data_IF_935943075510
#
_entry.id   IF_935943075510
#
_cell.length_a   1.000
_cell.length_b   1.000
_cell.length_c   1.000
_cell.angle_alpha   90.00
_cell.angle_beta   90.00
_cell.angle_gamma   90.00
#
_symmetry.space_group_name_H-M   'P 1'
#
loop_
_entity.id
_entity.type
_entity.pdbx_description
1 polymer ?
#
# COMPACT_ATOMS: atom_id res chain seq x y z
N UNK A 1 -20.51 14.80 -1.36
CA UNK A 1 -19.99 15.10 -3.04
C UNK A 1 -19.11 15.81 -3.43
N UNK A 2 -19.13 17.45 -2.74
CA UNK A 2 -18.38 18.10 -2.92
C UNK A 2 -17.20 17.61 -3.31
N UNK A 3 -16.47 16.92 -1.92
CA UNK A 3 -14.86 16.79 -1.52
C UNK A 3 -14.17 15.80 -2.57
N UNK A 4 -15.47 14.93 -2.87
CA UNK A 4 -15.33 13.78 -4.34
C UNK A 4 -15.06 14.19 -5.07
N UNK A 5 -15.01 15.38 -5.67
CA UNK A 5 -15.71 16.19 -6.91
C UNK A 5 -13.88 16.82 -6.97
N UNK A 6 -13.63 17.87 -5.81
CA UNK A 6 -12.08 17.72 -5.22
C UNK A 6 -10.92 17.04 -5.56
N UNK A 7 -11.30 15.89 -5.09
CA UNK A 7 -10.06 14.65 -5.09
C UNK A 7 -9.98 14.04 -6.52
N UNK A 8 -11.68 13.79 -7.64
CA UNK A 8 -11.50 13.60 -9.01
C UNK A 8 -10.46 14.56 -9.70
N UNK A 9 -10.90 15.87 -9.23
CA UNK A 9 -10.68 17.48 -10.00
C UNK A 9 -9.05 17.43 -9.92
N UNK A 10 -8.27 17.03 -8.52
CA UNK A 10 -6.67 17.15 -8.19
C UNK A 10 -5.97 15.77 -9.22
N UNK A 11 -6.82 14.42 -9.25
CA UNK A 11 -6.47 13.24 -9.71
C UNK A 11 -6.05 13.83 -11.27
N UNK A 12 -7.54 14.29 -12.19
CA UNK A 12 -7.42 14.44 -13.29
C UNK A 12 -6.02 15.85 -13.81
N UNK A 13 -6.06 16.95 -12.73
CA UNK A 13 -4.98 17.68 -13.46
C UNK A 13 -3.31 17.14 -12.95
N UNK A 14 -3.24 16.28 -11.83
CA UNK A 14 -1.84 15.64 -11.20
C UNK A 14 -2.00 14.41 -12.57
N UNK A 15 -2.73 13.62 -13.52
CA UNK A 15 -2.23 12.92 -14.69
C UNK A 15 -1.89 13.92 -15.72
N UNK A 16 -2.46 15.11 -15.70
CA UNK A 16 -2.19 15.60 -17.07
C UNK A 16 -0.92 16.79 -16.83
N UNK A 17 -0.16 16.68 -16.02
CA UNK A 17 1.29 17.20 -15.55
C UNK A 17 2.35 16.30 -15.57
N UNK A 18 2.07 15.01 -15.33
CA UNK A 18 2.96 14.10 -15.66
C UNK A 18 4.00 13.93 -16.02
N UNK A 19 5.37 14.02 -16.60
CA UNK A 19 6.56 14.01 -17.37
C UNK A 19 6.45 12.69 -18.41
N UNK A 20 5.83 11.65 -17.85
CA UNK A 20 6.13 10.02 -18.38
C UNK A 20 4.56 9.73 -18.01
N UNK A 21 3.49 10.32 -19.05
CA UNK A 21 2.17 9.86 -18.83
C UNK A 21 2.26 8.23 -20.10
N UNK A 22 1.61 7.65 -18.66
CA UNK A 22 2.21 5.91 -19.54
C UNK A 22 0.29 5.69 -19.37
N UNK A 23 -0.50 5.49 -20.64
CA UNK A 23 -1.42 4.56 -20.11
C UNK A 23 -2.09 3.92 -19.36
N UNK A 24 -0.45 2.53 -19.51
CA UNK A 24 -0.77 1.53 -18.71
C UNK A 24 -0.52 1.81 -17.18
N UNK A 25 0.31 3.08 -16.60
CA UNK A 25 -0.05 3.11 -15.10
C UNK A 25 -1.16 4.07 -14.77
N UNK A 26 -1.72 4.38 -15.86
CA UNK A 26 -3.23 5.33 -15.23
C UNK A 26 -4.11 3.78 -15.09
N UNK A 27 -4.56 2.63 -15.70
CA UNK A 27 -4.83 1.88 -15.92
C UNK A 27 -4.88 0.84 -14.64
N UNK A 28 -3.34 0.44 -14.40
CA UNK A 28 -2.99 0.13 -12.67
C UNK A 28 -3.11 0.55 -11.78
N UNK A 29 -3.16 2.00 -11.87
CA UNK A 29 -3.67 2.96 -10.78
C UNK A 29 -5.34 3.21 -10.34
N UNK A 30 -5.53 2.94 -11.53
CA UNK A 30 -7.05 3.10 -11.32
C UNK A 30 -7.69 1.34 -10.85
N UNK A 31 -7.07 0.53 -11.47
CA UNK A 31 -7.29 -0.72 -10.87
C UNK A 31 -7.05 -1.03 -9.59
N UNK A 32 -5.94 -0.83 -9.32
CA UNK A 32 -4.90 -0.85 -7.62
C UNK A 32 -6.21 -0.07 -6.64
N UNK A 33 -6.63 0.87 -6.72
CA UNK A 33 -7.86 1.54 -5.88
C UNK A 33 -8.92 0.94 -5.78
N UNK A 34 -9.13 0.45 -6.81
CA UNK A 34 -10.68 -0.23 -6.67
C UNK A 34 -10.61 -1.43 -5.87
N UNK A 35 -9.27 -2.59 -6.00
CA UNK A 35 -8.86 -3.55 -4.89
C UNK A 35 -8.42 -3.08 -3.91
N UNK A 36 -8.15 -1.83 -3.46
CA UNK A 36 -7.44 -1.41 -2.14
C UNK A 36 -8.97 -1.56 -1.55
N UNK A 37 -9.93 -0.89 -2.17
CA UNK A 37 -11.30 0.02 -1.81
C UNK A 37 -12.03 -1.57 -1.68
N UNK A 38 -12.35 -2.59 -2.66
CA UNK A 38 -12.89 -3.86 -2.38
C UNK A 38 -12.42 -4.76 -0.92
N UNK A 39 -10.77 -4.62 -0.97
CA UNK A 39 -10.43 -5.23 0.54
C UNK A 39 -10.60 -4.58 1.62
N UNK A 40 -10.62 -2.91 1.64
CA UNK A 40 -11.08 -2.25 2.83
C UNK A 40 -12.74 -2.83 3.30
N UNK A 41 -13.66 -3.29 2.25
CA UNK A 41 -14.87 -3.59 2.63
C UNK A 41 -15.13 -4.95 3.09
N UNK A 42 -14.60 -5.69 2.47
CA UNK A 42 -14.03 -7.21 2.70
C UNK A 42 -13.97 -7.46 4.43
N UNK A 43 -12.92 -6.95 4.71
CA UNK A 43 -12.39 -6.74 5.78
C UNK A 43 -12.94 -6.43 6.76
N UNK A 44 -13.83 -5.28 6.78
CA UNK A 44 -15.05 -4.71 7.30
C UNK A 44 -16.51 -6.15 7.58
N UNK A 45 -16.06 -6.22 6.47
CA UNK A 45 -17.77 -7.71 6.44
C UNK A 45 -17.09 -9.02 7.18
N UNK A 46 -15.85 -9.22 7.24
CA UNK A 46 -15.85 -10.40 7.91
C UNK A 46 -15.08 -9.96 9.19
N UNK A 47 -15.08 -8.63 9.68
CA UNK A 47 -14.59 -8.16 10.97
C UNK A 47 -15.73 -8.04 11.97
N UNK A 48 -17.03 -8.03 10.91
CA UNK A 48 -18.11 -7.87 11.67
C UNK A 48 -18.76 -9.16 11.86
N UNK A 49 -18.20 -10.61 11.23
CA UNK A 49 -18.83 -11.51 11.35
C UNK A 49 -17.95 -12.40 12.36
N UNK A 50 -17.05 -11.85 12.82
CA UNK A 50 -15.80 -12.99 13.82
C UNK A 50 -15.70 -11.49 15.20
N UNK A 51 -17.01 -11.79 15.55
CA UNK A 51 -16.91 -11.25 16.92
C UNK A 51 -16.02 -10.89 17.32
N UNK A 52 -15.44 -9.25 17.30
CA UNK A 52 -14.66 -8.35 17.95
C UNK A 52 -13.35 -8.76 18.17
N UNK A 53 -12.71 -10.38 17.80
CA UNK A 53 -11.19 -10.85 18.06
C UNK A 53 -9.84 -9.92 16.55
N UNK A 54 -9.68 -9.35 17.21
CA UNK A 54 -8.95 -8.53 16.69
C UNK A 54 -7.82 -9.28 16.06
N UNK A 55 -6.90 -10.19 16.81
CA UNK A 55 -5.40 -11.17 16.84
C UNK A 55 -5.91 -12.23 16.21
N UNK A 56 -7.42 -13.02 16.19
CA UNK A 56 -7.59 -13.84 14.62
C UNK A 56 -7.91 -13.53 13.77
N UNK A 57 -8.32 -12.21 13.49
CA UNK A 57 -7.76 -11.97 12.05
C UNK A 57 -6.85 -10.95 11.59
N UNK A 58 -6.07 -11.08 12.14
CA UNK A 58 -4.71 -10.66 12.02
C UNK A 58 -4.15 -11.72 11.77
N UNK A 59 -4.24 -12.72 12.45
CA UNK A 59 -3.45 -14.60 11.89
C UNK A 59 -4.02 -14.55 11.03
N UNK A 60 -5.25 -15.23 11.01
CA UNK A 60 -5.95 -15.27 9.84
C UNK A 60 -5.64 -14.67 8.26
N UNK A 61 -5.05 -13.37 8.38
CA UNK A 61 -4.37 -12.46 7.14
C UNK A 61 -2.87 -12.63 7.13
N UNK A 62 -2.73 -12.49 7.85
CA UNK A 62 -0.81 -12.86 7.62
C UNK A 62 -0.80 -14.31 7.14
N UNK A 63 -1.73 -15.27 7.69
CA UNK A 63 -1.29 -16.49 7.45
C UNK A 63 -1.63 -17.09 5.99
N UNK A 64 -3.09 -15.74 5.32
CA UNK A 64 -3.15 -16.24 4.26
C UNK A 64 -2.61 -15.46 3.12
N UNK A 65 -2.03 -14.44 3.37
CA UNK A 65 -0.94 -13.82 3.11
C UNK A 65 0.49 -14.58 2.65
N UNK A 66 0.59 -14.66 3.80
CA UNK A 66 1.88 -16.15 3.66
C UNK A 66 2.04 -17.33 2.44
N UNK A 67 0.39 -17.83 2.39
CA UNK A 67 -0.07 -18.61 1.47
C UNK A 67 -0.15 -18.73 0.15
N UNK A 68 -0.52 -17.23 0.30
CA UNK A 68 -0.67 -16.61 -1.23
C UNK A 68 0.60 -15.92 -1.98
N UNK A 69 1.60 -14.98 -1.00
CA UNK A 69 2.77 -14.66 -1.51
C UNK A 69 3.60 -15.85 -1.41
N UNK A 70 3.51 -17.19 -1.07
CA UNK A 70 4.87 -18.41 -1.21
C UNK A 70 4.63 -18.92 -2.56
N UNK A 71 3.07 -19.37 -3.35
CA UNK A 71 3.63 -19.32 -4.51
C UNK A 71 4.02 -18.20 -5.86
N UNK A 72 3.70 -17.10 -5.39
CA UNK A 72 3.40 -16.04 -6.27
C UNK A 72 4.73 -15.71 -6.28
N UNK A 73 5.53 -15.70 -5.42
CA UNK A 73 7.23 -15.46 -5.10
C UNK A 73 7.77 -16.86 -5.83
N UNK A 74 7.25 -18.05 -5.75
CA UNK A 74 8.01 -18.88 -6.67
C UNK A 74 7.61 -18.90 -8.21
N UNK A 75 6.46 -18.45 -8.80
CA UNK A 75 5.97 -17.90 -9.82
C UNK A 75 6.78 -16.97 -10.68
N UNK A 76 7.11 -16.20 -9.46
CA UNK A 76 7.37 -14.52 -10.36
C UNK A 76 9.31 -14.57 -10.43
N UNK A 77 9.84 -15.91 -10.00
CA UNK A 77 11.25 -16.16 -10.42
C UNK A 77 12.16 -15.68 -9.43
N UNK A 78 11.78 -14.84 -8.65
CA UNK A 78 12.59 -13.87 -7.76
C UNK A 78 14.06 -14.85 -6.70
N UNK A 79 13.37 -15.88 -6.60
CA UNK A 79 14.30 -17.13 -6.03
C UNK A 79 15.46 -17.29 -6.39
N UNK A 80 15.31 -17.13 -8.04
CA UNK A 80 17.05 -17.48 -9.13
C UNK A 80 18.04 -16.13 -9.30
N UNK A 81 16.91 -15.47 -8.99
CA UNK A 81 17.84 -13.57 -9.13
C UNK A 81 18.15 -13.37 -7.50
N UNK A 82 18.22 -13.84 -6.43
CA UNK A 82 18.15 -13.57 -5.13
C UNK A 82 19.37 -14.46 -4.89
N UNK A 83 19.92 -15.61 -5.31
CA UNK A 83 20.82 -16.50 -5.25
C UNK A 83 22.31 -15.84 -5.72
N UNK A 84 21.67 -15.01 -6.91
CA UNK A 84 22.97 -14.30 -7.36
C UNK A 84 23.36 -12.95 -7.13
N UNK A 85 22.39 -12.66 -5.95
CA UNK A 85 23.25 -11.30 -5.40
C UNK A 85 23.93 -10.91 -4.56
N UNK A 86 25.40 -10.60 -4.73
CA UNK A 86 26.57 -10.29 -3.73
C UNK A 86 26.05 -10.13 -2.50
N UNK A 87 24.84 -9.17 -2.33
CA UNK A 87 24.85 -8.27 -1.32
C UNK A 87 24.04 -9.50 0.52
N UNK A 88 23.86 -10.43 -0.01
CA UNK A 88 23.10 -11.44 0.91
C UNK A 88 24.12 -11.68 1.65
N UNK A 89 25.13 -11.58 1.99
CA UNK A 89 26.81 -12.12 2.62
C UNK A 89 26.84 -10.53 4.07
N UNK A 90 26.13 -9.49 3.37
CA UNK A 90 25.93 -8.76 4.62
C UNK A 90 24.90 -8.35 5.49
N UNK A 91 25.95 -8.34 7.06
CA UNK A 91 24.69 -8.53 8.13
C UNK A 91 23.93 -7.11 8.14
N UNK A 92 24.41 -5.77 7.54
CA UNK A 92 23.70 -4.78 7.22
C UNK A 92 22.17 -4.89 6.72
N UNK A 93 22.47 -5.60 5.20
CA UNK A 93 21.12 -5.83 4.91
C UNK A 93 20.15 -7.10 5.48
N UNK A 94 20.41 -7.65 6.61
CA UNK A 94 19.61 -8.83 6.93
C UNK A 94 18.85 -7.97 8.54
N UNK A 95 19.83 -6.97 9.15
CA UNK A 95 19.13 -6.11 9.84
C UNK A 95 18.54 -4.95 9.18
N UNK A 96 18.62 -4.48 8.04
CA UNK A 96 17.65 -3.58 7.21
C UNK A 96 16.21 -4.59 6.72
N UNK A 97 16.39 -6.00 6.60
CA UNK A 97 15.29 -7.12 6.23
C UNK A 97 14.30 -7.01 7.44
N UNK A 98 14.89 -7.19 8.57
CA UNK A 98 14.32 -7.21 9.51
C UNK A 98 13.71 -6.40 10.33
N UNK A 99 13.91 -4.60 10.33
CA UNK A 99 13.75 -3.55 10.16
C UNK A 99 12.55 -3.24 9.62
N UNK A 100 12.49 -3.31 8.32
CA UNK A 100 11.54 -3.21 7.60
C UNK A 100 10.48 -4.16 7.79
N UNK A 101 10.92 -5.59 7.84
CA UNK A 101 9.20 -6.51 8.33
C UNK A 101 8.59 -6.13 9.67
N UNK A 102 9.72 -5.85 10.88
CA UNK A 102 8.98 -5.36 12.39
C UNK A 102 8.07 -4.34 11.82
N UNK A 103 8.53 -3.11 10.92
CA UNK A 103 7.45 -2.07 10.66
C UNK A 103 6.39 -2.16 9.54
N UNK A 104 6.89 -3.30 8.80
CA UNK A 104 5.52 -3.74 7.76
C UNK A 104 4.60 -4.64 8.92
N UNK A 105 4.71 -5.05 10.15
CA UNK A 105 3.87 -5.88 11.03
C UNK A 105 3.31 -5.14 11.71
N UNK A 106 3.85 -4.01 12.21
CA UNK A 106 3.31 -2.68 12.87
C UNK A 106 2.19 -1.70 12.12
N UNK A 107 2.47 -2.01 10.64
CA UNK A 107 1.70 -0.99 9.48
C UNK A 107 0.63 -2.24 9.65
N UNK A 108 0.76 -2.88 9.41
CA UNK A 108 -0.28 -4.49 8.93
C UNK A 108 -1.50 -4.11 10.44
N UNK A 109 -0.62 -4.05 11.63
CA UNK A 109 -1.56 -3.71 12.88
C UNK A 109 -2.46 -2.26 13.13
N UNK A 110 -1.93 -1.17 12.45
CA UNK A 110 -2.42 -0.28 12.40
C UNK A 110 -3.54 -0.21 11.83
N UNK A 111 -3.50 -0.54 10.20
CA UNK A 111 -4.12 -0.71 8.93
C UNK A 111 -5.62 -1.84 9.69
N UNK A 112 -5.21 -2.72 10.30
CA UNK A 112 -6.41 -3.35 11.08
C UNK A 112 -7.07 -2.46 12.49
N UNK A 113 -6.07 -1.82 13.18
CA UNK A 113 -7.02 -0.92 14.14
C UNK A 113 -7.90 0.33 13.26
N UNK A 114 -7.11 0.57 12.38
CA UNK A 114 -7.85 1.99 11.31
C UNK A 114 -9.58 0.82 10.71
N UNK A 115 -9.40 0.44 10.62
CA UNK A 115 -10.35 -0.93 10.02
C UNK A 115 -11.57 -0.66 10.79
N UNK A 116 -11.10 -1.06 11.97
CA UNK A 116 -12.08 -1.15 13.28
C UNK A 116 -13.16 -0.24 13.28
N UNK A 117 -12.03 0.97 13.96
CA UNK A 117 -12.18 2.32 14.37
C UNK A 117 -12.98 2.96 13.76
N UNK A 118 -12.54 2.66 11.83
CA UNK A 118 -12.93 3.29 10.79
C UNK A 118 -13.73 2.94 10.16
N UNK A 119 -14.73 4.01 9.28
CA UNK A 119 -15.79 3.55 7.93
C UNK A 119 -14.43 2.96 7.05
N UNK A 120 -14.78 2.09 5.82
CA UNK A 120 -14.01 2.07 4.91
C UNK A 120 -13.48 3.08 4.26
N UNK A 121 -14.64 3.70 3.62
CA UNK A 121 -14.46 5.04 3.17
C UNK A 121 -13.81 5.95 3.58
N UNK A 122 -13.33 6.08 5.10
CA UNK A 122 -12.78 6.99 6.00
C UNK A 122 -11.29 6.44 6.10
N UNK A 123 -11.26 5.08 5.93
CA UNK A 123 -9.62 4.81 5.36
C UNK A 123 -8.75 4.49 4.69
N UNK A 124 -9.86 4.23 3.16
CA UNK A 124 -9.53 4.74 1.72
C UNK A 124 -8.69 6.29 1.87
N UNK A 125 -9.66 7.23 2.23
CA UNK A 125 -9.19 8.52 2.59
C UNK A 125 -8.10 8.67 3.12
N UNK A 126 -8.13 8.44 4.24
CA UNK A 126 -6.89 8.51 5.30
C UNK A 126 -5.44 8.16 4.88
N UNK A 127 -5.57 6.71 3.90
CA UNK A 127 -4.54 6.50 3.10
C UNK A 127 -4.14 7.61 2.12
N UNK A 128 -5.54 7.92 1.24
CA UNK A 128 -4.79 8.77 -0.06
C UNK A 128 -4.22 10.22 0.93
N UNK A 129 -4.75 10.64 1.93
CA UNK A 129 -4.26 12.02 2.19
C UNK A 129 -2.78 11.45 3.10
N UNK A 130 -2.44 10.51 3.46
CA UNK A 130 -0.88 9.79 3.96
C UNK A 130 -0.15 9.69 2.65
N UNK A 131 -1.09 9.39 1.44
CA UNK A 131 -0.12 9.27 0.02
C UNK A 131 0.51 10.71 -0.02
N UNK A 132 -0.56 11.66 -0.33
CA UNK A 132 -0.64 13.18 -0.74
C UNK A 132 0.99 13.76 0.55
N UNK A 133 0.67 13.68 1.35
CA UNK A 133 1.57 13.93 2.71
C UNK A 133 2.84 13.66 2.20
N UNK A 134 3.10 12.03 1.71
CA UNK A 134 4.19 11.50 1.07
C UNK A 134 4.96 12.19 0.09
N UNK A 135 4.16 12.05 -0.80
CA UNK A 135 4.44 13.29 -1.94
C UNK A 135 5.34 14.42 -1.99
N UNK A 136 4.36 14.91 -1.01
CA UNK A 136 4.80 16.45 -0.54
C UNK A 136 5.93 16.52 0.55
N UNK A 137 6.28 16.07 1.25
CA UNK A 137 7.71 15.73 2.00
C UNK A 137 8.44 15.16 1.13
N UNK A 138 8.34 14.09 0.13
CA UNK A 138 9.27 13.85 -0.66
C UNK A 138 9.92 15.19 -1.61
N UNK A 139 8.53 16.25 -2.70
CA UNK A 139 8.74 17.15 -3.12
C UNK A 139 9.53 18.01 -1.99
N UNK A 140 9.55 18.45 -0.90
CA UNK A 140 10.03 19.24 -0.25
C UNK A 140 11.52 19.01 -0.31
N UNK A 141 11.99 17.52 0.06
CA UNK A 141 13.22 16.73 0.47
C UNK A 141 13.83 16.91 -0.62
N UNK A 142 13.50 16.56 -1.58
CA UNK A 142 14.34 16.01 -2.80
C UNK A 142 15.16 17.22 -3.75
N UNK A 143 13.85 18.25 -3.39
CA UNK A 143 14.03 19.51 -4.51
C UNK A 143 14.63 19.11 -6.07
N UNK A 144 14.01 17.67 -6.27
CA UNK A 144 13.69 17.84 -8.01
C UNK A 144 12.76 19.26 -8.74
N UNK A 145 13.62 19.36 -9.74
CA UNK A 145 12.53 20.55 -10.66
C UNK A 145 11.40 18.97 -10.98
N UNK A 146 10.30 20.35 -10.37
CA UNK A 146 9.42 19.79 -10.59
C UNK A 146 9.12 20.81 -11.89
N UNK A 147 8.38 20.26 -12.65
CA UNK A 147 8.20 20.63 -14.29
C UNK A 147 7.37 22.15 -14.00
N UNK A 148 8.11 23.00 -14.52
CA UNK A 148 7.03 24.58 -14.09
C UNK A 148 6.04 24.28 -14.63
N UNK A 149 4.87 24.97 -14.21
CA UNK A 149 3.09 24.94 -15.09
C UNK A 149 2.89 25.11 -16.38
#
# INVERSE_FOLDING_TARGET
>A
MVCCGIVFLGFIVGSYYEINFSWEGLIYGIASSAFVALYGIYVKKTLGAVDNNQWRLLHYNTTLSIFFLFPLVLFAGELKEIVNVHFLNDVGFWILMTITGITGFIINIAIFLQIKVTTPLTNTISGTAKSCFQTALAAFYFQNPISPM
#
